data_IF_679164925872
#
_entry.id   IF_679164925872
#
_cell.length_a   1.000
_cell.length_b   1.000
_cell.length_c   1.000
_cell.angle_alpha   90.00
_cell.angle_beta   90.00
_cell.angle_gamma   90.00
#
_symmetry.space_group_name_H-M   'P 1'
#
loop_
_entity.id
_entity.type
_entity.pdbx_description
1 polymer ?
#
# COMPACT_ATOMS: atom_id res chain seq x y z
N UNK A 1 -10.88 9.41 11.65
CA UNK A 1 -10.79 10.93 11.71
C UNK A 1 -11.73 11.48 10.06
N UNK A 2 -10.91 11.31 9.14
CA UNK A 2 -11.72 11.84 7.73
C UNK A 2 -13.46 11.58 7.73
N UNK A 3 -13.95 10.46 8.19
CA UNK A 3 -15.17 10.22 7.80
C UNK A 3 -16.04 10.89 9.54
N UNK A 4 -15.32 11.37 10.51
CA UNK A 4 -16.35 12.33 11.12
C UNK A 4 -15.61 13.65 11.59
N UNK A 5 -14.08 13.78 11.30
CA UNK A 5 -14.30 15.36 11.34
C UNK A 5 -13.15 15.70 9.95
N UNK A 6 -14.35 15.84 8.75
CA UNK A 6 -13.10 15.87 7.71
C UNK A 6 -12.28 17.03 7.75
N UNK A 7 -12.11 18.57 8.57
CA UNK A 7 -11.69 19.48 8.59
C UNK A 7 -10.09 19.41 9.28
N UNK A 8 -10.38 18.27 10.26
CA UNK A 8 -9.55 17.75 11.03
C UNK A 8 -8.03 17.87 10.47
N UNK A 9 -6.63 18.90 10.93
CA UNK A 9 -5.72 18.95 10.20
C UNK A 9 -5.02 16.93 9.24
N UNK A 10 -4.61 17.04 8.38
CA UNK A 10 -3.84 16.04 7.55
C UNK A 10 -2.91 14.98 8.86
N UNK A 11 -2.25 15.62 9.01
CA UNK A 11 -1.37 14.91 10.44
C UNK A 11 -1.94 14.23 11.02
N UNK A 12 -3.39 14.11 12.11
CA UNK A 12 -3.91 14.00 13.04
C UNK A 12 -4.80 12.63 12.46
N UNK A 13 -4.91 13.05 10.87
CA UNK A 13 -5.49 11.47 10.42
C UNK A 13 -4.28 10.56 9.43
N UNK A 14 -3.06 10.89 9.38
CA UNK A 14 -2.05 10.01 8.58
C UNK A 14 -1.46 9.41 9.62
N UNK A 15 -1.57 7.67 9.16
CA UNK A 15 -0.53 7.04 10.01
C UNK A 15 1.18 7.86 9.60
N UNK A 16 1.62 7.37 10.50
CA UNK A 16 3.21 7.12 9.98
C UNK A 16 3.41 6.04 8.70
N UNK A 17 4.03 6.67 7.51
CA UNK A 17 4.39 5.80 6.23
C UNK A 17 6.03 5.28 7.11
N UNK A 18 6.05 3.86 6.98
CA UNK A 18 7.29 3.16 7.55
C UNK A 18 7.51 2.67 6.23
N UNK A 19 9.20 2.43 6.12
CA UNK A 19 9.91 2.17 4.53
C UNK A 19 9.13 0.87 4.53
N UNK A 20 8.49 -0.42 5.95
CA UNK A 20 7.94 -1.71 5.28
C UNK A 20 6.77 -1.57 4.89
N UNK A 21 5.74 0.07 4.33
CA UNK A 21 4.60 0.08 4.03
C UNK A 21 4.48 0.78 2.03
N UNK A 22 6.38 0.78 2.07
CA UNK A 22 6.20 1.49 0.70
C UNK A 22 6.93 0.06 -0.25
N UNK A 23 6.52 0.29 -1.81
CA UNK A 23 6.92 -0.68 -2.68
C UNK A 23 7.47 0.37 -3.89
N UNK A 24 8.11 -0.52 -4.53
CA UNK A 24 8.72 -0.03 -5.79
C UNK A 24 7.58 -0.12 -7.32
N UNK A 25 7.47 0.48 -7.79
CA UNK A 25 6.66 -0.01 -8.89
C UNK A 25 7.26 -0.71 -9.88
N UNK A 26 8.54 -0.77 -9.57
CA UNK A 26 9.53 -1.44 -10.93
C UNK A 26 10.29 -3.36 -9.75
N UNK A 27 9.53 -3.17 -8.42
CA UNK A 27 9.41 -4.17 -7.66
C UNK A 27 8.91 -5.40 -8.62
N UNK A 28 9.85 -6.97 -8.45
CA UNK A 28 8.90 -8.00 -8.89
C UNK A 28 7.98 -8.62 -8.05
N UNK A 29 6.64 -9.07 -8.84
CA UNK A 29 5.91 -9.43 -8.52
C UNK A 29 5.75 -10.52 -7.13
N UNK A 30 6.65 -10.77 -7.31
CA UNK A 30 6.85 -11.97 -6.22
C UNK A 30 7.51 -11.79 -4.53
N UNK A 31 8.19 -10.72 -4.99
CA UNK A 31 8.53 -9.58 -3.43
C UNK A 31 7.57 -8.56 -3.46
N UNK A 32 6.86 -8.18 -4.09
CA UNK A 32 5.41 -7.61 -3.52
C UNK A 32 4.80 -8.43 -2.83
N UNK A 33 4.43 -9.62 -3.00
CA UNK A 33 3.75 -10.72 -2.55
C UNK A 33 4.11 -11.05 -1.45
N UNK A 34 5.23 -11.03 -1.04
CA UNK A 34 5.96 -11.65 0.27
C UNK A 34 5.99 -10.21 1.03
N UNK A 35 6.40 -9.22 1.05
CA UNK A 35 6.10 -7.94 1.60
C UNK A 35 5.06 -8.04 1.66
N UNK A 36 3.76 -7.79 1.17
CA UNK A 36 2.41 -7.68 1.00
C UNK A 36 1.84 -8.62 2.20
N UNK A 37 2.20 -10.29 2.45
CA UNK A 37 2.15 -10.92 3.54
C UNK A 37 2.77 -10.87 4.84
N UNK A 38 3.96 -10.11 4.82
CA UNK A 38 4.13 -10.22 5.94
C UNK A 38 4.15 -8.58 6.62
N UNK A 39 4.01 -7.71 6.29
CA UNK A 39 3.93 -6.69 7.13
C UNK A 39 2.44 -6.56 7.15
N UNK A 40 2.13 -6.05 8.43
CA UNK A 40 0.60 -5.75 9.06
C UNK A 40 0.22 -4.50 8.63
N UNK A 41 0.11 -4.37 7.26
CA UNK A 41 -0.63 -2.88 6.90
C UNK A 41 -1.76 -3.13 6.02
N UNK A 42 -3.00 -2.59 5.85
CA UNK A 42 -4.04 -2.64 5.00
C UNK A 42 -4.16 -2.11 3.59
N UNK A 43 -2.83 -1.25 3.41
CA UNK A 43 -2.63 -0.35 2.31
C UNK A 43 -1.10 -0.49 2.02
N UNK A 44 -0.43 -0.12 1.33
CA UNK A 44 0.97 -0.09 0.87
C UNK A 44 1.08 1.63 -0.12
N UNK A 45 1.91 2.67 -0.25
CA UNK A 45 2.37 3.45 -0.90
C UNK A 45 3.75 2.98 -2.01
N UNK A 46 2.40 3.09 -3.53
CA UNK A 46 3.54 2.50 -4.24
C UNK A 46 4.37 3.48 -4.90
N UNK A 47 5.60 3.86 -5.05
CA UNK A 47 6.52 4.95 -5.74
C UNK A 47 6.93 4.62 -6.84
N UNK A 48 7.32 5.52 -7.82
CA UNK A 48 8.00 5.19 -9.18
C UNK A 48 9.73 4.72 -8.50
N UNK A 49 10.94 5.06 -9.69
CA UNK A 49 12.21 4.56 -8.95
C UNK A 49 12.88 6.07 -8.93
N UNK A 50 12.21 7.08 -8.92
CA UNK A 50 12.48 8.06 -8.35
C UNK A 50 11.72 8.66 -7.08
N UNK A 51 11.08 7.61 -6.37
CA UNK A 51 10.32 7.50 -5.14
C UNK A 51 9.14 8.91 -5.08
N UNK A 52 8.68 9.32 -6.16
CA UNK A 52 7.29 9.70 -6.38
C UNK A 52 6.18 8.68 -6.17
N UNK A 53 5.08 9.02 -5.12
CA UNK A 53 3.92 8.46 -5.45
C UNK A 53 3.19 8.14 -6.84
N UNK A 54 3.19 7.12 -7.11
CA UNK A 54 2.65 6.22 -8.37
C UNK A 54 1.10 5.62 -8.17
N UNK A 55 0.72 5.56 -6.72
CA UNK A 55 -0.31 4.60 -6.07
C UNK A 55 -0.69 4.20 -5.32
N UNK A 56 -1.87 3.58 -5.14
CA UNK A 56 -2.03 3.22 -3.95
C UNK A 56 -2.37 1.31 -3.95
N UNK A 57 -1.42 0.46 -3.07
CA UNK A 57 -2.44 -0.67 -3.31
C UNK A 57 -2.79 -1.41 -2.31
N UNK A 58 -3.78 -2.05 -2.27
CA UNK A 58 -4.49 -2.22 -0.92
C UNK A 58 -4.33 -3.88 -1.16
N UNK A 59 -4.06 -4.63 0.23
CA UNK A 59 -4.07 -5.89 0.20
C UNK A 59 -4.85 -7.21 0.19
N UNK A 60 -6.51 -5.97 -0.02
CA UNK A 60 -7.55 -7.18 -0.70
C UNK A 60 -7.44 -7.16 -2.25
N UNK A 61 -7.12 -6.17 -2.59
CA UNK A 61 -7.17 -6.50 -4.03
C UNK A 61 -6.12 -7.06 -4.63
N UNK A 62 -5.14 -7.11 -4.16
CA UNK A 62 -3.95 -8.24 -4.03
C UNK A 62 -4.34 -9.53 -4.11
N UNK A 63 -4.90 -9.86 -2.70
CA UNK A 63 -5.45 -11.02 -2.80
C UNK A 63 -6.41 -11.71 -3.75
N UNK A 64 -6.89 -10.86 -4.31
CA UNK A 64 -8.34 -10.97 -5.16
C UNK A 64 -7.76 -11.03 -6.53
N UNK A 65 -6.66 -10.10 -6.97
CA UNK A 65 -6.16 -10.61 -8.20
C UNK A 65 -5.41 -11.74 -8.29
N UNK A 66 -4.61 -12.45 -6.78
CA UNK A 66 -3.97 -13.98 -6.88
C UNK A 66 -4.81 -14.95 -7.09
N UNK A 67 -5.90 -14.56 -6.41
CA UNK A 67 -7.56 -15.83 -6.66
C UNK A 67 -7.85 -15.85 -8.03
N UNK A 68 -7.39 -14.96 -8.74
CA UNK A 68 -7.81 -14.72 -9.95
C UNK A 68 -7.14 -15.71 -11.13
N UNK A 69 -5.92 -15.27 -10.57
CA UNK A 69 -5.04 -16.28 -11.40
C UNK A 69 -4.41 -17.45 -11.45
N UNK A 70 -5.59 -18.31 -10.19
CA UNK A 70 -5.42 -19.59 -10.21
C UNK A 70 -6.54 -20.34 -10.42
N UNK A 71 -7.47 -19.78 -12.09
CA UNK A 71 -8.71 -20.43 -12.02
C UNK A 71 -8.01 -20.14 -13.83
#
# INVERSE_FOLDING_TARGET
LAGSSPHAPAELAAEPIRAETVLLASEPGEDVIERVRETAAWQFLVVDDEGRPAGVLRREDLRAAMNRRTR
#
